data_IF_546060424557
#
_entry.id   IF_546060424557
#
_cell.length_a   1.000
_cell.length_b   1.000
_cell.length_c   1.000
_cell.angle_alpha   90.00
_cell.angle_beta   90.00
_cell.angle_gamma   90.00
#
_symmetry.space_group_name_H-M   'P 1'
#
loop_
_entity.id
_entity.type
_entity.pdbx_description
1 polymer ?
#
# COMPACT_ATOMS: atom_id res chain seq x y z
N UNK A 1 -49.05 -51.61 10.89
CA UNK A 1 -48.51 -51.02 10.19
C UNK A 1 -47.04 -49.91 10.76
N UNK A 2 -45.63 -51.00 10.96
CA UNK A 2 -45.12 -50.74 12.45
C UNK A 2 -43.89 -50.39 11.19
N UNK A 3 -43.21 -49.25 11.80
CA UNK A 3 -42.32 -48.35 11.15
C UNK A 3 -40.92 -49.07 11.57
N UNK A 4 -40.12 -49.60 10.35
CA UNK A 4 -38.82 -49.97 11.10
C UNK A 4 -37.55 -48.72 10.87
N UNK A 5 -36.87 -48.19 11.82
CA UNK A 5 -35.63 -47.42 11.66
C UNK A 5 -34.86 -48.14 11.15
N UNK A 6 -34.25 -47.12 10.06
CA UNK A 6 -32.96 -47.36 9.60
C UNK A 6 -32.01 -45.75 10.50
N UNK A 7 -31.22 -47.12 11.26
CA UNK A 7 -29.50 -46.32 11.78
C UNK A 7 -29.08 -45.40 10.79
N UNK A 8 -28.86 -43.75 11.81
CA UNK A 8 -27.37 -42.77 11.04
C UNK A 8 -26.79 -43.01 11.75
N UNK A 9 -25.66 -43.58 12.28
CA UNK A 9 -24.80 -43.37 13.30
C UNK A 9 -23.32 -43.61 12.48
N UNK A 10 -22.76 -42.67 11.59
CA UNK A 10 -21.50 -43.02 11.33
C UNK A 10 -21.06 -41.42 9.98
N UNK A 11 -20.94 -40.48 10.88
CA UNK A 11 -20.62 -39.14 9.87
C UNK A 11 -19.60 -37.97 11.00
N UNK A 12 -19.05 -38.38 12.01
CA UNK A 12 -18.29 -37.47 13.22
C UNK A 12 -16.79 -38.17 13.76
N UNK A 13 -16.06 -38.84 12.47
CA UNK A 13 -14.75 -39.34 12.51
C UNK A 13 -13.95 -38.50 11.99
N UNK A 14 -14.38 -37.46 11.29
CA UNK A 14 -13.11 -36.39 10.32
C UNK A 14 -12.81 -35.11 10.77
N UNK A 15 -12.63 -34.64 11.68
CA UNK A 15 -13.02 -33.33 12.26
C UNK A 15 -11.83 -33.65 13.51
N UNK A 16 -11.24 -34.66 14.07
CA UNK A 16 -10.06 -34.84 15.18
C UNK A 16 -8.72 -35.21 14.39
N UNK A 17 -8.76 -35.32 13.62
CA UNK A 17 -8.04 -35.45 12.44
C UNK A 17 -6.52 -33.94 12.33
N UNK A 18 -7.42 -32.96 12.22
CA UNK A 18 -6.58 -32.07 12.45
C UNK A 18 -5.32 -31.29 13.19
N UNK A 19 -6.19 -30.90 14.64
CA UNK A 19 -6.13 -30.49 15.65
C UNK A 19 -4.60 -31.08 15.97
N UNK A 20 -4.97 -32.93 16.31
CA UNK A 20 -4.22 -33.61 16.90
C UNK A 20 -2.54 -33.79 16.02
N UNK A 21 -2.87 -33.88 14.23
CA UNK A 21 -1.80 -33.26 13.62
C UNK A 21 -1.42 -32.44 13.87
N UNK A 22 -1.64 -31.29 14.20
CA UNK A 22 -0.80 -29.84 14.66
C UNK A 22 0.02 -30.03 15.81
N UNK A 23 -0.34 -30.48 17.48
CA UNK A 23 0.03 -30.66 18.10
C UNK A 23 1.09 -32.02 17.62
N UNK A 24 1.19 -32.95 17.09
CA UNK A 24 2.31 -33.63 17.19
C UNK A 24 3.38 -32.91 16.18
N UNK A 25 3.07 -32.12 15.31
CA UNK A 25 4.04 -31.04 14.05
C UNK A 25 4.75 -30.16 15.05
N UNK A 26 4.20 -29.87 16.21
CA UNK A 26 4.55 -28.71 17.37
C UNK A 26 5.47 -29.40 17.79
N UNK A 27 5.20 -31.05 18.50
CA UNK A 27 6.51 -31.21 19.45
C UNK A 27 7.49 -31.93 18.59
N UNK A 28 7.39 -32.12 17.11
CA UNK A 28 8.62 -32.72 16.12
C UNK A 28 9.35 -30.96 16.39
N UNK A 29 8.78 -30.17 16.11
CA UNK A 29 9.70 -28.55 15.86
C UNK A 29 10.66 -28.49 17.11
N UNK A 30 10.14 -28.88 18.33
CA UNK A 30 10.65 -28.51 20.02
C UNK A 30 12.13 -29.62 20.11
N UNK A 31 12.21 -30.51 19.11
CA UNK A 31 13.57 -31.72 19.35
C UNK A 31 14.44 -30.82 18.12
N UNK A 32 13.67 -30.35 17.08
CA UNK A 32 15.07 -29.62 16.77
C UNK A 32 16.45 -28.65 17.06
N UNK A 33 17.30 -28.97 16.77
CA UNK A 33 18.31 -28.33 17.48
C UNK A 33 18.71 -26.96 17.35
N UNK A 34 18.42 -26.35 18.77
CA UNK A 34 18.39 -24.72 18.37
C UNK A 34 19.20 -23.87 17.34
N UNK A 35 20.44 -24.38 16.81
CA UNK A 35 21.44 -24.09 15.92
C UNK A 35 20.68 -23.96 14.52
N UNK A 36 19.36 -23.15 13.99
CA UNK A 36 19.42 -23.12 12.55
C UNK A 36 20.71 -23.79 11.09
N UNK A 37 21.88 -23.19 11.57
CA UNK A 37 22.71 -23.77 10.56
C UNK A 37 23.05 -25.22 10.37
N UNK A 38 22.79 -26.11 11.46
CA UNK A 38 22.88 -27.36 11.22
C UNK A 38 21.45 -28.24 10.73
N UNK A 39 20.36 -27.46 10.38
CA UNK A 39 19.11 -27.91 9.56
C UNK A 39 19.48 -28.89 8.86
N UNK A 40 18.90 -29.57 8.77
CA UNK A 40 18.64 -30.81 7.50
C UNK A 40 17.84 -29.64 6.51
N UNK A 41 17.69 -30.36 4.97
CA UNK A 41 16.34 -29.52 4.87
C UNK A 41 14.66 -30.58 4.92
N UNK A 42 15.28 -31.21 5.27
CA UNK A 42 13.55 -32.03 6.28
C UNK A 42 13.47 -30.84 7.50
N UNK A 43 14.13 -30.66 8.19
CA UNK A 43 14.02 -29.72 9.22
C UNK A 43 13.16 -28.24 8.91
N UNK A 44 14.14 -27.60 7.82
CA UNK A 44 13.41 -26.32 7.28
C UNK A 44 11.99 -26.87 6.76
N UNK A 45 11.96 -27.53 6.23
CA UNK A 45 10.46 -27.78 5.53
C UNK A 45 9.45 -27.76 6.45
N UNK A 46 9.69 -28.57 7.82
CA UNK A 46 8.81 -29.34 8.99
C UNK A 46 8.73 -27.81 9.70
N UNK A 47 9.99 -26.91 9.11
CA UNK A 47 9.62 -25.62 10.52
C UNK A 47 8.77 -24.63 9.80
N UNK A 48 9.11 -24.73 8.17
CA UNK A 48 8.20 -23.93 7.40
C UNK A 48 6.51 -23.78 7.47
N UNK A 49 6.22 -25.60 7.11
CA UNK A 49 4.89 -26.29 7.85
C UNK A 49 4.31 -25.76 9.28
N UNK A 50 4.91 -25.59 10.22
CA UNK A 50 4.72 -25.03 11.37
C UNK A 50 4.38 -23.32 11.64
N UNK A 51 5.54 -23.14 11.15
CA UNK A 51 5.20 -21.57 10.85
C UNK A 51 4.03 -21.28 10.30
N UNK A 52 3.81 -21.54 9.16
CA UNK A 52 2.44 -21.46 8.60
C UNK A 52 0.85 -21.94 9.45
N UNK A 53 1.61 -23.05 9.57
CA UNK A 53 -0.06 -23.28 10.64
C UNK A 53 -0.22 -22.43 11.90
N UNK A 54 0.90 -21.87 12.13
CA UNK A 54 0.96 -21.02 13.55
C UNK A 54 0.49 -19.69 13.20
N UNK A 55 1.35 -19.26 11.87
CA UNK A 55 0.20 -17.82 11.27
C UNK A 55 -0.89 -17.89 10.63
N UNK A 56 -1.14 -19.24 9.97
CA UNK A 56 -2.65 -18.93 9.73
C UNK A 56 -4.10 -19.38 10.54
N UNK A 57 -3.07 -20.36 11.78
CA UNK A 57 -4.27 -20.26 12.93
C UNK A 57 -4.81 -18.69 13.59
N UNK A 58 -6.04 -18.23 12.78
CA UNK A 58 -6.50 -16.97 13.46
C UNK A 58 -7.23 -17.30 14.60
N UNK A 59 -6.92 -17.43 15.83
CA UNK A 59 -7.55 -17.63 17.19
C UNK A 59 -8.85 -17.05 16.61
N UNK A 60 -9.92 -17.61 16.65
CA UNK A 60 -11.43 -17.51 17.44
C UNK A 60 -11.34 -16.66 18.02
N UNK A 61 -12.32 -15.48 18.07
CA UNK A 61 -12.39 -14.67 19.15
C UNK A 61 -13.25 -15.28 20.03
N UNK A 62 -12.54 -15.77 21.33
CA UNK A 62 -13.58 -16.53 22.46
C UNK A 62 -15.04 -15.78 22.59
N UNK A 63 -16.19 -15.93 21.81
CA UNK A 63 -17.36 -15.33 22.26
C UNK A 63 -17.59 -15.23 23.94
N UNK A 64 -17.21 -14.87 24.60
CA UNK A 64 -17.83 -14.73 26.19
C UNK A 64 -17.83 -13.40 26.79
N UNK A 65 -18.63 -12.68 26.98
CA UNK A 65 -18.90 -11.77 27.61
C UNK A 65 -19.15 -9.90 28.18
N UNK A 66 -20.15 -9.44 27.22
CA UNK A 66 -21.01 -8.45 27.83
C UNK A 66 -20.08 -7.79 28.70
N UNK A 67 -19.84 -6.62 28.07
CA UNK A 67 -19.47 -5.16 28.83
C UNK A 67 -20.53 -4.01 27.79
N UNK A 68 -22.18 -3.98 28.49
CA UNK A 68 -22.89 -3.11 27.65
C UNK A 68 -22.43 -1.47 28.15
N UNK A 69 -21.43 -0.70 27.64
CA UNK A 69 -21.15 0.53 27.60
C UNK A 69 -21.61 1.41 26.29
N UNK A 70 -22.77 2.10 26.16
CA UNK A 70 -23.34 3.00 25.81
C UNK A 70 -22.11 3.90 24.39
N UNK A 71 -22.20 3.23 22.84
CA UNK A 71 -21.88 4.10 22.15
C UNK A 71 -22.79 3.93 20.80
N UNK A 72 -23.69 4.19 20.17
CA UNK A 72 -24.54 4.51 19.27
C UNK A 72 -23.29 4.30 17.99
N UNK A 73 -22.56 3.11 17.55
CA UNK A 73 -22.20 2.64 16.90
C UNK A 73 -22.34 1.58 16.20
N UNK A 74 -22.98 1.94 15.19
CA UNK A 74 -23.86 0.49 14.01
C UNK A 74 -22.81 -0.09 13.93
N UNK A 75 -23.07 -1.59 15.23
CA UNK A 75 -22.70 -2.39 15.01
C UNK A 75 -22.88 -3.50 13.41
N UNK A 76 -21.45 -3.67 12.43
CA UNK A 76 -21.97 -3.95 11.17
C UNK A 76 -22.08 -5.72 11.21
N UNK A 77 -23.55 -5.79 11.50
CA UNK A 77 -23.99 -7.13 11.17
C UNK A 77 -23.46 -8.48 10.17
N UNK A 78 -23.50 -9.13 10.35
CA UNK A 78 -21.99 -10.32 9.67
C UNK A 78 -22.43 -10.73 8.02
N UNK A 79 -21.17 -10.73 7.86
CA UNK A 79 -21.24 -10.82 6.38
C UNK A 79 -22.24 -11.62 5.70
N UNK A 80 -22.51 -12.72 6.42
CA UNK A 80 -23.36 -13.84 6.41
C UNK A 80 -24.62 -14.09 7.56
N UNK A 81 -25.68 -14.26 7.47
CA UNK A 81 -26.69 -14.38 8.27
C UNK A 81 -26.57 -15.62 8.80
N UNK A 82 -27.15 -15.92 9.69
CA UNK A 82 -27.15 -17.27 10.71
C UNK A 82 -27.57 -18.15 9.66
N UNK A 83 -28.26 -18.12 8.81
CA UNK A 83 -29.06 -19.80 7.78
C UNK A 83 -27.61 -19.71 6.48
N UNK A 84 -26.64 -18.83 6.55
CA UNK A 84 -25.83 -19.11 5.51
C UNK A 84 -26.43 -17.64 4.29
N UNK A 85 -27.07 -17.42 4.33
CA UNK A 85 -27.61 -16.01 3.27
C UNK A 85 -26.37 -14.65 3.53
N UNK A 86 -25.95 -13.87 2.42
CA UNK A 86 -25.35 -12.83 2.22
C UNK A 86 -25.84 -11.86 2.80
N UNK A 87 -25.45 -11.25 3.63
CA UNK A 87 -25.68 -9.74 4.14
C UNK A 87 -25.08 -8.87 3.45
N UNK A 88 -26.40 -8.36 2.19
CA UNK A 88 -26.07 -7.40 1.07
C UNK A 88 -25.45 -6.11 1.51
N UNK A 89 -26.38 -5.57 2.90
CA UNK A 89 -25.96 -4.60 3.96
C UNK A 89 -24.84 -4.48 4.39
N UNK A 90 -23.86 -5.29 4.28
CA UNK A 90 -22.31 -5.47 4.98
C UNK A 90 -21.56 -4.77 4.20
N UNK A 91 -21.87 -4.88 2.39
CA UNK A 91 -21.35 -4.85 1.27
C UNK A 91 -22.00 -3.03 1.07
N UNK A 92 -22.79 -2.40 1.21
CA UNK A 92 -23.48 -1.65 1.12
C UNK A 92 -22.21 -0.27 1.73
N UNK A 93 -21.42 0.09 0.75
CA UNK A 93 -20.90 1.38 1.67
C UNK A 93 -21.68 2.85 1.08
N UNK A 94 -21.67 3.74 2.82
CA UNK A 94 -22.55 4.60 2.34
C UNK A 94 -21.33 5.31 1.57
N UNK A 95 -21.82 5.60 0.68
CA UNK A 95 -21.40 6.76 -0.59
C UNK A 95 -21.69 7.90 0.82
N UNK A 96 -20.64 8.80 1.27
CA UNK A 96 -20.81 10.12 1.13
C UNK A 96 -20.34 10.90 0.22
N UNK A 97 -21.44 11.40 -0.16
CA UNK A 97 -21.62 12.56 -1.41
C UNK A 97 -20.17 13.41 -1.00
N UNK A 98 -18.97 13.10 -1.42
CA UNK A 98 -17.91 14.37 -1.15
C UNK A 98 -18.00 14.99 -2.19
N UNK A 99 -18.36 16.31 -2.24
CA UNK A 99 -18.43 17.04 -3.67
C UNK A 99 -17.08 16.87 -4.52
N UNK A 100 -17.47 16.57 -5.65
CA UNK A 100 -16.37 16.49 -6.53
C UNK A 100 -15.44 17.26 -6.72
N UNK A 101 -14.04 17.24 -6.23
CA UNK A 101 -13.17 18.09 -6.30
C UNK A 101 -12.44 18.33 -7.45
N UNK A 102 -13.10 19.36 -7.97
CA UNK A 102 -12.04 19.82 -9.71
C UNK A 102 -10.86 20.09 -9.29
N UNK A 103 -9.60 20.33 -10.01
CA UNK A 103 -8.57 20.40 -10.06
C UNK A 103 -8.72 21.56 -11.29
N UNK A 104 -8.57 22.92 -10.62
CA UNK A 104 -8.37 24.07 -11.58
C UNK A 104 -6.67 24.76 -11.47
N UNK A 105 -6.78 25.84 -12.37
CA UNK A 105 -6.29 26.29 -12.78
C UNK A 105 -5.39 27.55 -11.60
N UNK A 106 -6.41 27.94 -10.53
CA UNK A 106 -5.90 28.44 -9.54
C UNK A 106 -5.60 27.32 -8.21
N UNK A 107 -5.75 26.48 -8.32
CA UNK A 107 -5.32 25.20 -7.19
C UNK A 107 -3.92 25.57 -7.60
N UNK A 108 -3.59 25.11 -9.13
CA UNK A 108 -2.43 24.95 -9.97
C UNK A 108 -1.29 25.90 -9.50
N UNK A 109 -1.59 27.29 -9.30
CA UNK A 109 -1.12 28.36 -9.10
C UNK A 109 -0.89 28.68 -7.84
N UNK A 110 -1.63 27.89 -6.78
CA UNK A 110 -1.45 27.79 -5.37
C UNK A 110 -0.43 26.66 -4.97
N UNK A 111 -0.67 25.73 -5.96
CA UNK A 111 0.79 24.78 -5.70
C UNK A 111 2.21 25.33 -5.92
N UNK A 112 1.82 26.00 -7.26
CA UNK A 112 3.53 26.45 -7.35
C UNK A 112 4.11 27.17 -6.19
N UNK A 113 2.95 28.57 -6.01
CA UNK A 113 3.32 29.25 -4.73
C UNK A 113 3.40 28.59 -3.25
N UNK A 114 3.00 27.46 -3.29
CA UNK A 114 3.69 26.30 -2.04
C UNK A 114 5.39 25.74 -2.28
N UNK A 115 5.44 25.51 -3.80
CA UNK A 115 6.58 25.00 -3.66
C UNK A 115 7.60 25.55 -3.90
N UNK A 116 7.65 27.02 -4.08
CA UNK A 116 8.19 27.85 -4.14
C UNK A 116 8.84 28.42 -2.52
N UNK A 117 7.88 28.53 -2.00
CA UNK A 117 7.90 29.05 -0.46
C UNK A 117 8.39 27.67 0.21
N UNK A 118 7.90 26.60 0.48
CA UNK A 118 8.61 25.17 0.95
C UNK A 118 9.48 24.44 0.37
N UNK A 119 8.96 23.89 -0.89
CA UNK A 119 9.80 23.35 -1.63
C UNK A 119 9.12 21.99 -1.44
N UNK A 120 9.54 21.06 -2.36
CA UNK A 120 9.34 20.03 -2.84
C UNK A 120 9.92 19.01 -1.63
N UNK A 121 8.89 18.23 -1.58
CA UNK A 121 9.11 17.42 0.07
C UNK A 121 8.32 17.55 1.02
N UNK A 122 7.74 19.12 1.22
CA UNK A 122 6.78 19.56 2.28
C UNK A 122 5.73 19.76 2.03
N UNK A 123 5.19 18.67 1.13
CA UNK A 123 3.62 19.00 1.19
C UNK A 123 2.42 18.70 2.57
N UNK A 124 3.06 18.49 3.29
CA UNK A 124 2.31 18.64 4.52
C UNK A 124 2.04 20.16 4.92
N UNK A 125 3.24 21.00 5.03
CA UNK A 125 2.91 21.94 5.04
C UNK A 125 2.25 23.24 3.82
N UNK A 126 2.31 22.58 2.58
CA UNK A 126 1.21 23.31 1.25
C UNK A 126 0.24 22.90 1.95
N UNK A 127 -0.21 21.58 2.18
CA UNK A 127 -1.52 21.16 2.71
C UNK A 127 -2.11 22.05 3.27
N UNK A 128 -1.25 22.19 4.81
CA UNK A 128 -1.91 23.11 6.15
C UNK A 128 -2.38 24.59 5.93
N UNK A 129 -1.15 25.39 4.68
CA UNK A 129 -1.73 26.65 4.63
C UNK A 129 -2.21 26.94 3.19
N UNK A 130 -1.94 26.13 2.23
CA UNK A 130 -2.49 26.85 1.00
C UNK A 130 -3.62 25.73 0.37
N UNK A 131 -3.66 24.70 0.63
CA UNK A 131 -4.30 23.35 -0.41
C UNK A 131 -5.18 22.65 1.04
N UNK A 132 -6.06 23.17 2.00
CA UNK A 132 -6.42 22.38 2.87
C UNK A 132 -7.08 21.00 2.55
N UNK A 133 -7.97 21.02 1.88
CA UNK A 133 -8.88 20.23 1.29
C UNK A 133 -7.94 18.80 0.47
N UNK A 134 -6.35 19.25 0.11
CA UNK A 134 -6.17 18.38 -0.87
C UNK A 134 -4.76 17.56 0.57
N UNK A 135 -4.79 16.09 0.07
CA UNK A 135 -3.87 14.96 0.99
C UNK A 135 -2.92 15.38 0.33
N UNK A 136 -1.14 15.39 1.23
CA UNK A 136 0.08 15.56 0.65
C UNK A 136 0.32 14.50 -0.14
N UNK A 137 -0.17 13.53 0.09
CA UNK A 137 0.33 11.75 -1.70
C UNK A 137 -0.55 13.24 -3.13
N UNK A 138 -2.01 13.32 -2.64
CA UNK A 138 -2.41 14.27 -4.33
C UNK A 138 -2.25 15.11 -4.53
N UNK A 139 -1.47 16.22 -3.91
CA UNK A 139 -0.08 17.50 -4.16
C UNK A 139 1.12 16.17 -4.59
N UNK A 140 1.88 15.24 -4.45
CA UNK A 140 2.78 14.96 -4.38
C UNK A 140 2.63 14.37 -6.04
N UNK A 141 1.61 13.99 -6.17
CA UNK A 141 1.26 13.04 -7.33
C UNK A 141 0.86 13.92 -8.58
N UNK A 142 0.39 15.91 -8.57
CA UNK A 142 -0.19 16.63 -8.70
C UNK A 142 1.17 17.40 -9.43
N UNK A 143 2.07 17.14 -8.51
CA UNK A 143 3.55 17.62 -8.75
C UNK A 143 4.31 17.48 -9.62
N UNK A 144 4.47 15.88 -9.62
CA UNK A 144 5.00 15.29 -10.80
C UNK A 144 5.02 15.46 -12.11
N UNK A 145 3.36 16.08 -13.11
CA UNK A 145 3.65 16.50 -14.28
C UNK A 145 3.74 17.87 -14.08
N UNK A 146 3.75 18.56 -13.19
CA UNK A 146 4.65 19.71 -13.17
C UNK A 146 5.79 19.89 -13.69
N UNK A 147 7.06 19.00 -13.02
CA UNK A 147 8.24 19.09 -12.98
C UNK A 147 8.35 18.36 -14.20
N UNK A 148 7.43 17.48 -14.32
CA UNK A 148 8.12 16.27 -15.38
C UNK A 148 8.77 15.15 -14.81
N UNK A 149 9.10 14.38 -13.52
CA UNK A 149 9.68 13.52 -13.14
C UNK A 149 8.83 12.94 -12.40
N UNK A 150 8.88 12.00 -12.00
CA UNK A 150 7.98 10.74 -11.35
C UNK A 150 8.87 10.36 -9.87
N UNK A 151 9.93 10.29 -9.68
CA UNK A 151 10.62 10.12 -8.67
C UNK A 151 10.82 11.42 -7.91
N UNK A 152 10.34 12.74 -7.15
CA UNK A 152 10.57 13.78 -6.60
C UNK A 152 11.15 13.38 -5.61
N UNK A 153 12.19 12.32 -4.55
CA UNK A 153 13.00 12.46 -3.63
C UNK A 153 14.03 13.72 -4.20
N UNK A 154 14.55 13.21 -5.22
CA UNK A 154 15.98 13.88 -5.85
C UNK A 154 15.93 15.23 -6.19
N UNK A 155 14.63 15.74 -6.09
CA UNK A 155 14.39 16.99 -5.64
C UNK A 155 13.36 17.46 -4.27
N UNK A 156 14.56 16.54 -3.63
CA UNK A 156 13.67 16.82 -1.84
C UNK A 156 14.52 18.59 -1.48
N UNK A 157 14.08 19.41 -1.38
CA UNK A 157 14.32 20.70 -0.78
C UNK A 157 14.67 21.44 -1.60
N UNK A 158 14.32 20.87 -3.48
CA UNK A 158 14.39 22.35 -4.30
C UNK A 158 12.66 23.59 -3.88
N UNK A 159 13.46 24.58 -4.22
CA UNK A 159 12.50 25.49 -3.98
C UNK A 159 12.66 26.30 -5.93
N UNK A 160 11.72 26.22 -6.27
CA UNK A 160 11.55 27.51 -7.57
C UNK A 160 10.39 28.26 -7.67
N UNK A 161 10.27 29.26 -8.26
CA UNK A 161 9.29 29.59 -8.88
C UNK A 161 9.10 28.74 -10.21
N UNK A 162 7.60 29.20 -11.06
CA UNK A 162 6.99 28.35 -12.23
C UNK A 162 8.39 28.32 -13.30
N UNK A 163 8.98 29.59 -13.43
CA UNK A 163 9.91 29.43 -14.66
C UNK A 163 11.12 28.65 -14.42
N UNK A 164 11.29 28.19 -12.99
CA UNK A 164 12.67 27.41 -13.15
C UNK A 164 12.26 25.84 -12.50
N UNK A 165 10.63 25.90 -12.43
CA UNK A 165 9.79 24.47 -12.43
C UNK A 165 9.55 24.00 -14.10
N UNK A 166 9.45 24.92 -14.55
CA UNK A 166 9.16 24.81 -16.18
C UNK A 166 10.64 24.31 -17.18
N UNK A 167 11.85 25.12 -16.23
CA UNK A 167 13.09 24.62 -16.93
C UNK A 167 13.16 23.34 -16.57
N UNK A 168 13.31 22.93 -14.89
CA UNK A 168 12.77 21.66 -14.87
C UNK A 168 12.15 19.86 -15.81
N UNK A 169 11.26 20.97 -16.14
CA UNK A 169 10.35 20.04 -16.79
C UNK A 169 10.53 19.89 -18.10
N UNK A 170 11.19 21.26 -19.36
CA UNK A 170 11.45 20.81 -20.52
C UNK A 170 13.33 20.29 -20.58
N UNK A 171 14.34 20.08 -19.33
CA UNK A 171 15.12 19.26 -19.37
C UNK A 171 14.35 17.93 -19.13
N UNK A 172 14.08 17.52 -18.20
CA UNK A 172 12.95 16.31 -17.95
C UNK A 172 12.26 15.56 -18.88
N UNK A 173 11.68 16.25 -19.88
CA UNK A 173 11.01 16.34 -21.44
C UNK A 173 11.80 15.44 -22.53
N UNK A 174 13.08 16.71 -22.86
CA UNK A 174 13.65 16.44 -23.46
C UNK A 174 14.87 14.61 -23.15
N UNK A 175 14.98 15.09 -21.93
CA UNK A 175 15.78 13.35 -21.58
C UNK A 175 14.71 12.18 -21.78
N UNK A 176 13.33 12.33 -21.03
CA UNK A 176 12.13 11.61 -21.54
C UNK A 176 11.76 11.58 -22.96
N UNK A 177 11.85 12.26 -24.45
CA UNK A 177 12.01 11.75 -25.55
C UNK A 177 13.46 11.30 -26.35
N UNK A 178 14.34 11.34 -25.58
CA UNK A 178 15.75 11.15 -26.03
C UNK A 178 15.85 9.41 -26.08
N UNK A 179 14.96 8.92 -24.59
CA UNK A 179 14.75 7.80 -24.35
C UNK A 179 13.64 6.85 -25.03
N UNK A 180 13.23 6.16 -25.56
CA UNK A 180 12.27 5.55 -25.94
C UNK A 180 11.06 4.87 -24.94
N UNK A 181 9.56 5.30 -24.70
CA UNK A 181 9.07 4.68 -23.63
C UNK A 181 9.43 4.79 -22.40
N UNK A 182 10.32 6.04 -22.22
CA UNK A 182 10.15 6.94 -20.62
C UNK A 182 9.63 8.10 -20.29
N UNK A 183 9.39 8.61 -21.49
CA UNK A 183 7.96 9.45 -21.13
C UNK A 183 6.68 9.33 -21.07
N UNK A 184 6.04 9.39 -20.39
CA UNK A 184 4.34 8.90 -19.68
C UNK A 184 4.01 9.94 -19.50
N UNK A 185 2.60 10.73 -19.60
CA UNK A 185 1.52 11.39 -19.08
C UNK A 185 2.14 12.54 -18.59
N UNK A 186 3.29 13.19 -19.27
CA UNK A 186 4.39 14.12 -19.02
C UNK A 186 5.25 14.00 -17.60
N UNK A 187 5.39 12.92 -17.55
CA UNK A 187 6.43 12.60 -16.45
C UNK A 187 7.20 11.29 -17.08
N UNK A 188 9.14 11.70 -17.17
CA UNK A 188 9.91 11.02 -16.84
C UNK A 188 10.05 9.80 -16.00
N UNK A 189 9.96 8.57 -16.09
CA UNK A 189 9.83 7.61 -16.14
C UNK A 189 11.04 6.90 -15.81
N UNK A 190 11.31 5.84 -15.45
CA UNK A 190 12.88 5.19 -15.01
C UNK A 190 12.78 4.04 -16.07
N UNK A 191 13.72 3.66 -16.69
CA UNK A 191 14.20 2.51 -17.69
C UNK A 191 14.94 1.27 -16.70
N UNK A 192 14.72 0.28 -16.98
CA UNK A 192 15.30 -0.98 -16.49
C UNK A 192 16.87 -0.96 -16.93
N UNK A 193 17.47 -0.31 -17.48
CA UNK A 193 18.72 0.10 -18.06
C UNK A 193 19.66 1.14 -17.70
N UNK A 194 19.14 1.86 -16.49
CA UNK A 194 20.00 3.11 -16.15
C UNK A 194 20.14 3.99 -16.64
N UNK A 195 19.72 3.73 -18.25
CA UNK A 195 20.31 4.98 -18.91
C UNK A 195 19.84 6.70 -18.49
N UNK A 196 18.33 6.57 -18.37
CA UNK A 196 18.09 7.50 -17.69
C UNK A 196 18.51 8.36 -16.68
N UNK A 197 18.86 7.40 -15.82
CA UNK A 197 19.62 7.80 -14.49
C UNK A 197 20.91 8.57 -15.06
N UNK A 198 21.26 8.23 -16.54
CA UNK A 198 23.05 8.50 -16.57
C UNK A 198 22.61 9.43 -16.94
N UNK A 199 21.68 10.11 -18.12
CA UNK A 199 21.97 10.75 -18.35
C UNK A 199 21.31 12.25 -18.08
N UNK A 200 20.50 12.02 -16.78
CA UNK A 200 20.47 13.02 -15.38
C UNK A 200 21.78 13.45 -14.99
N UNK A 201 22.26 12.28 -14.33
CA UNK A 201 23.48 12.72 -13.91
C UNK A 201 24.58 13.31 -14.78
N UNK A 202 24.51 13.10 -16.23
CA UNK A 202 25.17 13.90 -16.83
C UNK A 202 24.82 15.55 -17.36
N UNK A 203 23.84 15.57 -17.14
CA UNK A 203 22.84 16.87 -17.38
C UNK A 203 22.72 18.04 -15.74
N UNK A 204 22.94 17.26 -14.92
CA UNK A 204 23.10 17.61 -13.71
C UNK A 204 25.01 18.31 -13.51
N UNK A 205 25.85 17.50 -13.65
CA UNK A 205 27.10 17.91 -13.80
C UNK A 205 27.55 19.08 -14.95
N UNK A 206 26.59 18.92 -16.47
CA UNK A 206 26.71 20.19 -17.16
C UNK A 206 26.42 21.29 -16.15
N UNK A 207 24.77 21.25 -15.17
CA UNK A 207 24.71 22.43 -14.66
C UNK A 207 25.48 22.96 -13.21
N UNK A 208 26.24 22.23 -12.72
CA UNK A 208 27.09 22.76 -11.95
C UNK A 208 28.51 23.71 -12.43
N UNK A 209 28.88 23.49 -13.80
CA UNK A 209 29.99 23.51 -14.01
C UNK A 209 29.97 25.26 -14.58
N UNK A 210 28.84 25.47 -14.85
CA UNK A 210 28.27 26.37 -15.38
C UNK A 210 28.09 27.93 -14.74
N UNK A 211 28.17 27.37 -13.15
CA UNK A 211 28.12 28.11 -12.23
C UNK A 211 29.21 28.94 -11.06
N UNK A 212 29.96 28.00 -11.23
CA UNK A 212 31.59 28.41 -11.22
C UNK A 212 32.41 29.67 -11.99
N UNK A 213 32.51 30.80 -11.69
CA UNK A 213 33.35 31.65 -12.35
C UNK A 213 34.59 31.89 -11.80
#
# INVERSE_FOLDING_TARGET
MVLEENSADDADSNNTTLETMGEEILNQVALLPANHRKWTLSDRQLWVKCMRIHMCHRRKPQSTDQKEENTSEKAVESMCFANGDFNKKYFEFEVTETEERVWDESKKALLYKGLETYGIGRFGEIRTNLLPQWTANELRMKTMPLIGRQNLQLYKGFRGNEAEIRIQYERNKKIGLAVPGCWKANILVSDDHGVVQRMIDETEAEQTYVLEP
#
